data_IF_198513911478
#
_entry.id   IF_198513911478
#
_cell.length_a   1.000
_cell.length_b   1.000
_cell.length_c   1.000
_cell.angle_alpha   90.00
_cell.angle_beta   90.00
_cell.angle_gamma   90.00
#
_symmetry.space_group_name_H-M   'P 1'
#
loop_
_entity.id
_entity.type
_entity.pdbx_description
1 polymer ?
#
# COMPACT_ATOMS: atom_id res chain seq x y z
N UNK A 1 2.25 -6.02 -3.81
CA UNK A 1 2.58 -4.96 -3.13
C UNK A 1 3.81 -5.26 -2.14
N UNK A 2 4.59 -4.14 -2.37
CA UNK A 2 6.21 -4.27 -2.16
C UNK A 2 6.45 -3.49 -0.91
N UNK A 3 6.98 -3.91 -0.19
CA UNK A 3 7.56 -2.96 0.67
C UNK A 3 8.89 -2.45 0.26
N UNK A 4 9.41 -1.45 0.39
CA UNK A 4 10.83 -1.11 -0.11
C UNK A 4 11.32 -0.27 0.80
N UNK A 5 12.89 -0.24 1.14
CA UNK A 5 13.85 0.88 1.48
C UNK A 5 14.40 1.53 0.60
N UNK A 6 14.55 3.19 0.68
CA UNK A 6 15.16 3.25 -0.42
C UNK A 6 14.86 2.52 -2.04
N UNK A 7 16.01 2.39 -2.64
CA UNK A 7 15.93 1.30 -4.18
C UNK A 7 15.45 -0.39 -3.89
N UNK A 8 15.47 -0.60 -2.58
CA UNK A 8 16.03 -2.04 -2.18
C UNK A 8 14.37 -2.64 -1.90
N UNK A 9 13.51 -3.66 -2.70
CA UNK A 9 12.89 -4.50 -2.19
C UNK A 9 12.72 -5.02 -0.94
N UNK A 10 12.56 -4.90 0.24
CA UNK A 10 12.60 -5.75 1.57
C UNK A 10 12.00 -6.89 1.82
N UNK A 11 10.62 -6.75 1.38
CA UNK A 11 9.59 -7.73 1.12
C UNK A 11 8.63 -7.66 0.45
N UNK A 12 7.61 -8.53 -0.64
CA UNK A 12 6.69 -8.13 -1.27
C UNK A 12 5.27 -9.47 -0.89
N UNK A 13 3.87 -8.82 -0.76
CA UNK A 13 2.60 -9.54 -0.86
C UNK A 13 2.29 -9.62 -2.71
N UNK A 14 1.74 -10.50 -2.95
CA UNK A 14 1.37 -10.90 -4.25
C UNK A 14 0.13 -11.83 -3.95
N UNK A 15 -1.29 -11.55 -4.14
CA UNK A 15 -2.22 -12.27 -4.19
C UNK A 15 -3.18 -12.14 -5.27
N UNK A 16 -3.79 -12.80 -5.94
CA UNK A 16 -4.84 -12.99 -6.80
C UNK A 16 -6.16 -12.28 -6.66
N UNK A 17 -5.96 -11.03 -7.66
CA UNK A 17 -7.46 -10.11 -7.10
C UNK A 17 -8.97 -11.25 -7.42
N UNK A 18 -9.44 -11.70 -6.71
CA UNK A 18 -10.97 -11.84 -6.71
C UNK A 18 -11.74 -11.22 -6.46
N UNK A 19 -12.09 -9.68 -6.71
CA UNK A 19 -12.98 -8.80 -6.67
C UNK A 19 -12.75 -8.30 -4.82
N UNK A 20 -12.11 -8.72 -4.37
CA UNK A 20 -11.79 -9.11 -2.53
C UNK A 20 -10.77 -8.36 -2.39
N UNK A 21 -10.75 -7.01 -3.10
CA UNK A 21 -9.23 -5.99 -2.53
C UNK A 21 -9.93 -5.35 -1.77
N UNK A 22 -10.97 -4.50 -1.64
CA UNK A 22 -11.34 -3.64 -0.76
C UNK A 22 -11.33 -4.60 0.61
N UNK A 23 -11.40 -6.05 0.70
CA UNK A 23 -11.50 -6.36 2.06
C UNK A 23 -9.89 -6.96 2.62
N UNK A 24 -9.44 -7.57 1.70
CA UNK A 24 -7.50 -7.63 1.78
C UNK A 24 -6.83 -6.86 1.87
N UNK A 25 -6.76 -5.44 1.07
CA UNK A 25 -5.81 -4.83 1.11
C UNK A 25 -5.27 -4.01 2.54
N UNK A 26 -6.19 -3.86 3.24
CA UNK A 26 -5.80 -2.95 4.62
C UNK A 26 -5.16 -4.44 5.31
N UNK A 27 -5.62 -5.83 5.37
CA UNK A 27 -5.37 -6.84 6.36
C UNK A 27 -3.67 -7.23 5.49
N UNK A 28 -3.62 -7.04 4.52
CA UNK A 28 -2.48 -7.19 3.97
C UNK A 28 -1.11 -6.54 4.18
N UNK A 29 -1.68 -5.20 4.28
CA UNK A 29 -0.33 -3.76 4.82
C UNK A 29 -0.32 -4.41 5.99
N UNK A 30 -1.18 -4.41 6.90
CA UNK A 30 -1.08 -4.53 8.34
C UNK A 30 -0.23 -5.86 8.64
N UNK A 31 -0.21 -7.33 7.79
CA UNK A 31 0.38 -8.72 7.71
C UNK A 31 1.92 -8.15 7.29
N UNK A 32 1.81 -7.25 6.40
CA UNK A 32 3.55 -7.06 5.55
C UNK A 32 4.40 -6.07 6.36
N UNK A 33 3.70 -5.05 6.98
CA UNK A 33 4.39 -4.26 8.10
C UNK A 33 4.60 -5.08 9.39
N UNK A 34 3.34 -5.99 10.14
CA UNK A 34 4.37 -7.16 11.03
C UNK A 34 5.15 -7.65 10.91
N UNK A 35 5.07 -8.76 10.09
CA UNK A 35 6.07 -9.66 9.49
C UNK A 35 7.46 -8.69 9.41
N UNK A 36 7.51 -7.23 9.37
CA UNK A 36 8.66 -6.87 9.63
C UNK A 36 9.21 -6.25 10.19
N UNK A 37 8.52 -6.50 11.46
CA UNK A 37 8.52 -5.45 12.48
C UNK A 37 8.39 -4.06 12.56
N UNK A 38 7.74 -3.51 11.52
CA UNK A 38 7.61 -1.88 11.03
C UNK A 38 6.05 -0.95 11.65
N UNK A 39 5.85 -0.37 12.22
CA UNK A 39 4.81 0.45 12.51
C UNK A 39 4.39 0.92 11.53
N UNK A 40 3.48 1.55 11.17
CA UNK A 40 2.64 2.51 9.88
C UNK A 40 3.36 4.03 10.25
N UNK A 41 3.52 4.52 11.41
CA UNK A 41 4.47 5.31 11.62
C UNK A 41 5.98 5.73 11.02
N UNK A 42 6.33 4.36 10.53
CA UNK A 42 7.84 3.67 10.02
C UNK A 42 7.62 4.25 9.17
N UNK A 43 6.75 4.33 8.11
CA UNK A 43 6.27 4.45 6.87
C UNK A 43 6.58 6.24 6.18
N UNK A 44 7.66 5.90 5.39
CA UNK A 44 7.78 7.23 4.84
C UNK A 44 6.49 7.67 4.00
N UNK A 45 6.15 6.78 3.11
CA UNK A 45 5.13 7.13 2.03
C UNK A 45 4.42 5.97 1.68
N UNK A 46 3.33 6.15 0.85
CA UNK A 46 2.71 4.92 0.13
C UNK A 46 2.53 5.47 -1.38
N UNK A 47 3.23 4.50 -2.75
CA UNK A 47 2.79 5.32 -3.91
C UNK A 47 2.41 3.57 -4.46
N UNK A 48 1.59 4.30 -5.54
CA UNK A 48 0.79 3.95 -6.11
C UNK A 48 1.33 3.78 -7.61
N UNK A 49 2.06 2.07 -7.91
CA UNK A 49 2.55 1.81 -9.53
C UNK A 49 1.18 0.53 -9.77
N UNK A 50 0.43 1.25 -11.04
CA UNK A 50 -0.81 0.88 -11.43
C UNK A 50 -0.36 -0.07 -12.70
N UNK A 51 -0.33 -0.74 -13.50
CA UNK A 51 -0.55 -1.07 -14.84
C UNK A 51 -1.79 -1.72 -15.14
N UNK A 52 -2.79 -0.87 -14.88
CA UNK A 52 -4.27 -0.54 -15.50
C UNK A 52 -4.68 -1.93 -15.74
N UNK A 53 -4.89 -3.07 -14.97
CA UNK A 53 -5.56 -4.54 -14.92
C UNK A 53 -6.81 -4.51 -14.50
N UNK A 54 -7.11 -3.42 -13.73
CA UNK A 54 -8.43 -3.00 -12.72
C UNK A 54 -8.79 -2.19 -12.23
N UNK A 55 -10.40 -1.33 -12.82
CA UNK A 55 -10.31 0.50 -12.31
C UNK A 55 -10.70 0.47 -10.98
N UNK A 56 -11.62 -0.77 -11.02
CA UNK A 56 -11.88 -0.24 -9.14
C UNK A 56 -11.04 -1.23 -8.22
N UNK A 57 -9.87 -1.78 -8.81
CA UNK A 57 -8.74 -2.25 -7.88
C UNK A 57 -8.01 -1.11 -7.38
N UNK A 58 -8.16 -0.13 -9.16
CA UNK A 58 -6.90 0.96 -8.54
C UNK A 58 -7.29 2.05 -8.05
N UNK A 59 -8.73 2.05 -7.89
CA UNK A 59 -9.79 3.51 -7.19
C UNK A 59 -9.12 3.17 -5.80
N UNK A 60 -9.50 1.95 -5.53
CA UNK A 60 -9.55 1.51 -4.15
C UNK A 60 -8.05 1.72 -3.31
N UNK A 61 -6.96 0.66 -4.31
CA UNK A 61 -5.18 1.68 -3.72
C UNK A 61 -5.37 2.53 -3.64
N UNK A 62 -5.50 3.40 -4.95
CA UNK A 62 -5.47 4.87 -4.92
C UNK A 62 -6.18 5.72 -3.43
N UNK A 63 -6.96 5.53 -3.11
CA UNK A 63 -7.80 5.87 -2.11
C UNK A 63 -7.01 5.32 -0.51
N UNK A 64 -6.54 4.44 -0.30
CA UNK A 64 -5.85 3.78 0.60
C UNK A 64 -4.56 4.46 0.84
N UNK A 65 -3.69 4.69 -0.39
CA UNK A 65 -2.56 4.99 -0.56
C UNK A 65 -2.60 6.64 0.19
N UNK A 66 -3.78 7.04 -0.80
CA UNK A 66 -3.63 8.56 -0.61
C UNK A 66 -3.81 9.32 1.26
N UNK A 67 -4.94 8.36 1.98
CA UNK A 67 -5.60 8.28 2.91
C UNK A 67 -4.58 7.69 4.18
N UNK A 68 -3.80 6.68 3.88
CA UNK A 68 -2.58 6.78 4.37
C UNK A 68 -1.18 7.77 4.37
N UNK A 69 -1.07 8.32 3.29
CA UNK A 69 -0.34 9.04 3.36
C UNK A 69 -0.64 10.85 4.08
N UNK A 70 -1.78 10.90 4.09
CA UNK A 70 -2.55 11.83 4.76
C UNK A 70 -2.18 11.89 6.05
N UNK A 71 -2.83 10.75 6.89
CA UNK A 71 -2.52 10.54 8.02
C UNK A 71 -1.32 10.21 8.63
N UNK A 72 -0.09 10.30 7.73
CA UNK A 72 1.14 10.34 8.00
C UNK A 72 1.70 12.10 7.57
N UNK A 73 1.15 12.83 7.49
CA UNK A 73 1.37 14.43 7.50
C UNK A 73 1.99 14.18 5.69
N UNK A 74 2.06 13.61 4.68
CA UNK A 74 2.74 13.42 3.37
C UNK A 74 2.28 14.24 2.67
N UNK A 75 0.91 15.37 2.96
CA UNK A 75 0.21 15.64 2.03
C UNK A 75 1.21 17.34 1.50
N UNK A 76 1.67 16.78 0.19
CA UNK A 76 2.62 17.38 -0.48
C UNK A 76 1.33 18.00 -1.57
N UNK A 77 0.71 18.89 -1.01
CA UNK A 77 -0.29 19.73 -2.18
C UNK A 77 0.56 20.18 -3.25
N UNK A 78 0.45 19.20 -4.27
CA UNK A 78 0.61 19.89 -5.71
C UNK A 78 -0.22 19.87 -6.84
#
# INVERSE_FOLDING_TARGET
MELRNEQKMIDQAKWQDGNDTSLKLLSEIDRLLEKNRLRIQEIEKMTLSSDQSSYTASRIARTVAKTINFCLGELSDK
#
